data_IF_794797386548
#
_entry.id   IF_794797386548
#
_cell.length_a   1.000
_cell.length_b   1.000
_cell.length_c   1.000
_cell.angle_alpha   90.00
_cell.angle_beta   90.00
_cell.angle_gamma   90.00
#
_symmetry.space_group_name_H-M   'P 1'
#
loop_
_entity.id
_entity.type
_entity.pdbx_description
1 polymer ?
#
# COMPACT_ATOMS: atom_id res chain seq x y z
N UNK A 1 16.27 -45.12 6.23
CA UNK A 1 16.24 -43.98 4.78
C UNK A 1 14.51 -44.01 4.20
N UNK A 2 13.86 -43.58 5.10
CA UNK A 2 12.34 -43.54 4.13
C UNK A 2 12.34 -42.41 2.75
N UNK A 3 12.53 -42.96 1.93
CA UNK A 3 12.16 -41.81 0.18
C UNK A 3 10.58 -41.84 0.35
N UNK A 4 10.25 -40.55 0.66
CA UNK A 4 8.97 -40.00 0.07
C UNK A 4 8.45 -40.90 -0.91
N UNK A 5 7.96 -41.23 -1.55
CA UNK A 5 7.56 -41.87 -3.18
C UNK A 5 6.87 -40.24 -3.88
N UNK A 6 7.45 -40.35 -4.74
CA UNK A 6 8.07 -39.44 -5.50
C UNK A 6 6.03 -38.74 -5.87
N UNK A 7 5.24 -39.37 -5.98
CA UNK A 7 3.87 -39.17 -6.39
C UNK A 7 3.23 -38.52 -5.27
N UNK A 8 3.57 -38.97 -3.75
CA UNK A 8 3.21 -38.24 -2.74
C UNK A 8 3.66 -36.79 -2.39
N UNK A 9 4.87 -36.25 -2.74
CA UNK A 9 5.58 -35.25 -3.16
C UNK A 9 5.04 -34.27 -3.94
N UNK A 10 4.54 -34.74 -5.39
CA UNK A 10 3.94 -34.33 -6.13
C UNK A 10 2.83 -33.46 -5.81
N UNK A 11 2.13 -34.68 -5.03
CA UNK A 11 0.73 -34.69 -4.63
C UNK A 11 0.37 -33.19 -3.50
N UNK A 12 1.87 -32.95 -2.78
CA UNK A 12 1.59 -32.29 -1.58
C UNK A 12 1.80 -30.72 -2.36
N UNK A 13 3.03 -30.54 -3.39
CA UNK A 13 2.66 -29.77 -3.83
C UNK A 13 1.46 -29.31 -4.83
N UNK A 14 1.13 -30.12 -5.40
CA UNK A 14 -0.33 -29.79 -6.21
C UNK A 14 -1.03 -29.12 -5.03
N UNK A 15 -1.49 -29.51 -3.86
CA UNK A 15 -2.30 -29.14 -2.68
C UNK A 15 -1.78 -27.85 -2.22
N UNK A 16 -0.17 -27.49 -1.86
CA UNK A 16 0.23 -26.51 -1.77
C UNK A 16 -0.04 -25.34 -2.93
N UNK A 17 0.14 -25.59 -4.22
CA UNK A 17 -0.41 -24.85 -5.41
C UNK A 17 -1.77 -24.56 -5.15
N UNK A 18 -2.90 -25.56 -5.29
CA UNK A 18 -4.13 -25.42 -5.01
C UNK A 18 -4.76 -24.37 -3.88
N UNK A 19 -3.79 -24.80 -2.76
CA UNK A 19 -4.32 -24.44 -1.15
C UNK A 19 -3.41 -22.83 -0.96
N UNK A 20 -2.50 -22.77 -1.56
CA UNK A 20 -1.18 -21.29 -1.99
C UNK A 20 -1.96 -20.82 -2.58
N UNK A 21 -3.37 -21.38 -3.74
CA UNK A 21 -4.22 -20.19 -4.27
C UNK A 21 -4.64 -18.57 -4.03
N UNK A 22 -5.02 -18.93 -2.07
CA UNK A 22 -5.84 -18.29 -1.78
C UNK A 22 -5.34 -17.38 -0.62
N UNK A 23 -3.73 -16.73 -0.97
CA UNK A 23 -4.03 -15.53 -0.20
C UNK A 23 -3.26 -14.32 -1.07
N UNK A 24 -4.38 -13.72 -1.77
CA UNK A 24 -4.84 -12.25 -1.81
C UNK A 24 -5.76 -11.99 -0.46
N UNK A 25 -4.67 -10.96 0.54
CA UNK A 25 -5.42 -10.22 1.38
C UNK A 25 -6.09 -9.10 0.70
N UNK A 26 -7.48 -9.76 1.19
CA UNK A 26 -8.86 -9.22 0.33
C UNK A 26 -9.94 -9.20 1.32
N UNK A 27 -10.93 -8.21 1.50
CA UNK A 27 -12.14 -8.23 2.81
C UNK A 27 -12.97 -8.74 1.27
N UNK A 28 -13.48 -10.26 1.80
CA UNK A 28 -14.47 -10.79 0.62
C UNK A 28 -15.43 -9.59 0.71
N UNK A 29 -16.54 -10.55 0.63
CA UNK A 29 -18.00 -9.28 0.43
C UNK A 29 -18.48 -8.47 1.52
N UNK A 30 -17.86 -7.40 1.40
CA UNK A 30 -18.55 -6.29 2.32
C UNK A 30 -18.86 -5.34 1.54
N UNK A 31 -19.62 -4.19 2.06
CA UNK A 31 -20.53 -2.80 1.82
C UNK A 31 -19.55 -1.58 2.01
N UNK A 32 -19.47 -1.25 0.71
CA UNK A 32 -18.59 0.34 0.59
C UNK A 32 -19.13 1.25 1.19
N UNK A 33 -20.45 1.08 1.73
CA UNK A 33 -21.32 2.29 1.91
C UNK A 33 -20.76 2.31 3.23
N UNK A 34 -20.45 1.69 4.05
CA UNK A 34 -19.94 1.69 5.22
C UNK A 34 -18.41 0.91 5.51
N UNK A 35 -18.35 0.60 4.65
CA UNK A 35 -16.90 -0.02 5.25
C UNK A 35 -15.65 0.51 3.99
N UNK A 36 -14.47 0.31 4.26
CA UNK A 36 -12.95 0.69 3.43
C UNK A 36 -12.25 -0.67 3.56
N UNK A 37 -11.91 -1.48 2.84
CA UNK A 37 -10.86 -2.60 2.86
C UNK A 37 -9.47 -2.18 2.54
N UNK A 38 -8.73 -2.04 3.05
CA UNK A 38 -7.27 -1.74 2.63
C UNK A 38 -5.99 -3.10 2.73
N UNK A 39 -5.36 -3.91 2.07
CA UNK A 39 -4.86 -5.22 2.10
C UNK A 39 -5.23 -5.77 3.38
N UNK A 40 -7.01 -6.41 2.59
CA UNK A 40 -7.25 -7.11 3.76
C UNK A 40 -7.65 -6.93 4.94
N UNK A 41 -7.68 -5.09 5.36
CA UNK A 41 -8.07 -4.84 6.53
C UNK A 41 -9.38 -4.41 6.28
N UNK A 42 -10.45 -4.64 6.86
CA UNK A 42 -11.39 -3.90 6.68
C UNK A 42 -11.75 -3.07 7.49
N UNK A 43 -12.02 -1.82 7.49
CA UNK A 43 -12.29 -0.82 8.89
C UNK A 43 -13.38 0.05 8.53
N UNK A 44 -14.54 0.67 9.06
CA UNK A 44 -15.35 1.48 9.29
C UNK A 44 -14.99 2.90 8.62
N UNK A 45 -15.99 3.39 8.00
CA UNK A 45 -16.12 4.41 7.06
C UNK A 45 -15.65 4.27 5.85
N UNK A 46 -16.77 4.93 4.77
CA UNK A 46 -16.44 4.55 3.38
C UNK A 46 -15.88 6.34 3.10
N UNK A 47 -15.53 6.13 1.95
CA UNK A 47 -14.47 7.16 1.21
C UNK A 47 -13.50 7.64 1.59
N UNK A 48 -12.42 6.64 2.75
CA UNK A 48 -11.32 6.26 2.94
C UNK A 48 -10.36 6.17 1.49
N UNK A 49 -9.21 6.48 1.68
CA UNK A 49 -7.74 6.11 1.35
C UNK A 49 -7.02 4.92 1.55
N UNK A 50 -6.14 4.46 1.06
CA UNK A 50 -5.48 3.09 1.65
C UNK A 50 -3.93 3.68 1.92
N UNK A 51 -3.38 3.48 2.82
CA UNK A 51 -2.12 3.23 2.94
C UNK A 51 -1.32 1.99 3.52
N UNK A 52 -1.49 1.40 2.94
CA UNK A 52 -1.07 0.10 3.10
C UNK A 52 -2.52 -0.37 3.39
N UNK A 53 -2.15 -1.48 4.47
CA UNK A 53 -3.45 -1.80 5.38
C UNK A 53 -4.39 -0.53 6.09
N UNK A 54 -4.03 0.52 5.92
CA UNK A 54 -4.17 1.56 6.65
C UNK A 54 -5.42 2.35 6.56
N UNK A 55 -6.73 2.20 6.17
CA UNK A 55 -7.40 3.39 6.10
C UNK A 55 -7.01 4.76 6.32
N UNK A 56 -7.26 5.68 5.51
CA UNK A 56 -6.96 7.06 5.93
C UNK A 56 -7.97 8.16 5.27
N UNK A 57 -8.59 9.22 6.08
CA UNK A 57 -8.92 10.63 5.19
C UNK A 57 -8.40 10.99 4.51
N UNK A 58 -8.40 11.10 2.97
CA UNK A 58 -7.25 11.68 2.20
C UNK A 58 -7.84 13.76 2.83
N UNK A 59 -8.59 13.74 3.01
CA UNK A 59 -9.00 15.38 3.36
C UNK A 59 -7.62 15.93 4.88
N UNK A 60 -7.28 14.44 5.46
CA UNK A 60 -6.22 15.23 6.35
C UNK A 60 -5.20 14.70 6.61
N UNK A 61 -5.00 13.72 5.42
CA UNK A 61 -3.45 12.80 5.23
C UNK A 61 -3.19 12.78 4.47
N UNK A 62 -2.00 12.50 4.13
CA UNK A 62 -1.47 12.21 2.90
C UNK A 62 -0.47 10.75 2.89
N UNK A 63 -0.21 9.93 1.90
CA UNK A 63 0.48 8.65 2.26
C UNK A 63 1.42 8.91 1.42
N UNK A 64 2.36 8.56 1.61
CA UNK A 64 3.87 8.39 0.75
C UNK A 64 4.71 7.12 1.31
N UNK A 65 4.55 6.16 0.20
CA UNK A 65 5.75 5.00 0.17
C UNK A 65 4.87 4.09 1.64
N UNK A 66 3.91 3.79 1.65
CA UNK A 66 2.87 3.70 3.11
C UNK A 66 3.43 4.30 4.53
N UNK A 67 4.07 5.22 4.14
CA UNK A 67 3.68 6.22 5.65
C UNK A 67 2.73 7.37 5.55
N UNK A 68 1.91 7.40 6.26
CA UNK A 68 1.28 8.48 6.04
C UNK A 68 1.31 9.60 7.34
N UNK A 69 1.23 10.76 6.85
CA UNK A 69 2.00 11.89 7.06
C UNK A 69 0.32 12.94 7.47
N UNK A 70 0.47 14.05 8.37
CA UNK A 70 -0.97 14.90 8.80
C UNK A 70 -0.67 15.80 7.62
N UNK A 71 -1.63 16.80 6.78
CA UNK A 71 -1.59 17.73 6.03
C UNK A 71 -2.04 17.24 4.46
N UNK A 72 -3.18 17.42 4.30
CA UNK A 72 -3.87 17.40 2.60
C UNK A 72 -2.86 17.92 1.57
N UNK A 73 -2.89 17.35 0.40
CA UNK A 73 -2.61 17.64 -1.16
C UNK A 73 -1.33 17.73 -0.68
N UNK A 74 0.03 17.18 0.19
CA UNK A 74 1.20 17.03 -0.39
C UNK A 74 2.08 16.57 -1.14
N UNK A 75 3.03 16.53 -1.40
CA UNK A 75 3.47 15.64 -2.58
C UNK A 75 4.73 14.43 -1.92
N UNK A 76 4.91 13.61 -2.85
CA UNK A 76 5.64 12.49 -2.28
C UNK A 76 6.93 12.54 -2.40
N UNK A 77 7.90 12.83 -1.76
CA UNK A 77 9.47 12.73 -1.82
C UNK A 77 10.02 11.19 -1.46
N UNK A 78 9.85 9.80 -2.05
CA UNK A 78 9.67 8.81 -1.34
C UNK A 78 9.08 8.57 -0.13
N UNK A 79 9.72 8.49 0.98
CA UNK A 79 8.81 8.14 1.90
C UNK A 79 8.08 9.72 2.82
N UNK A 80 8.92 10.68 2.35
CA UNK A 80 8.88 12.00 2.96
C UNK A 80 7.32 12.98 2.18
N UNK A 81 6.49 13.21 2.75
CA UNK A 81 5.50 14.46 2.39
C UNK A 81 5.64 15.45 2.25
N UNK A 82 5.89 16.62 1.40
CA UNK A 82 6.36 17.94 1.65
C UNK A 82 5.20 18.74 0.96
N UNK A 83 5.30 20.03 1.42
CA UNK A 83 4.77 21.03 0.30
C UNK A 83 4.68 21.38 -0.60
N UNK A 84 4.44 20.90 -2.56
CA UNK A 84 4.70 21.45 -3.46
C UNK A 84 4.98 23.03 -3.63
N UNK A 85 4.53 23.53 -2.62
CA UNK A 85 4.68 25.51 -2.73
C UNK A 85 5.96 25.83 -2.59
N UNK A 86 6.39 24.82 -1.78
CA UNK A 86 7.83 25.49 -1.39
C UNK A 86 9.14 24.88 -1.53
N UNK A 87 8.52 23.24 -1.82
CA UNK A 87 9.80 22.34 -1.97
C UNK A 87 9.59 21.48 -3.80
N UNK A 88 10.54 21.13 -4.00
CA UNK A 88 10.78 20.29 -5.25
C UNK A 88 11.75 18.94 -4.84
N UNK A 89 10.83 17.69 -4.92
CA UNK A 89 11.66 16.85 -4.89
C UNK A 89 12.92 16.40 -5.97
N UNK A 90 13.88 16.35 -6.15
CA UNK A 90 14.79 16.00 -6.86
C UNK A 90 15.50 14.73 -6.44
N UNK A 91 15.66 13.44 -7.34
CA UNK A 91 16.52 12.32 -7.26
C UNK A 91 16.24 12.00 -5.66
N UNK A 92 15.42 11.88 -5.06
CA UNK A 92 15.13 11.56 -3.85
C UNK A 92 15.15 12.88 -2.24
N UNK A 93 16.01 13.98 -3.05
CA UNK A 93 15.97 15.24 -2.14
C UNK A 93 15.19 15.80 -2.16
N UNK A 94 14.69 16.80 -1.25
CA UNK A 94 13.93 17.78 -0.88
C UNK A 94 14.86 19.56 -1.26
N UNK A 95 14.67 20.18 -2.09
CA UNK A 95 15.27 21.42 -2.59
C UNK A 95 14.18 22.53 -2.23
N UNK A 96 14.77 23.57 -1.48
CA UNK A 96 13.56 24.34 -1.25
C UNK A 96 13.38 25.53 -2.27
N UNK A 97 12.25 26.05 -3.27
CA UNK A 97 12.08 26.64 -4.72
C UNK A 97 11.20 25.48 -5.51
N UNK A 98 9.79 26.51 -5.88
CA UNK A 98 8.68 25.95 -6.25
C UNK A 98 9.18 25.46 -7.85
N UNK A 99 8.71 24.66 -8.44
CA UNK A 99 8.79 24.33 -9.47
C UNK A 99 10.18 24.51 -10.26
N UNK A 100 11.47 24.62 -9.62
CA UNK A 100 13.08 24.29 -10.06
C UNK A 100 13.28 22.96 -10.54
N UNK A 101 13.39 22.89 -12.13
CA UNK A 101 13.69 21.78 -12.74
C UNK A 101 14.99 21.62 -12.15
N UNK A 102 15.01 19.97 -11.76
CA UNK A 102 16.48 18.99 -11.15
C UNK A 102 17.20 19.28 -12.46
N UNK A 103 18.30 19.73 -12.31
CA UNK A 103 19.25 19.86 -13.13
C UNK A 103 19.66 21.40 -13.35
N UNK A 104 20.30 22.21 -13.12
CA UNK A 104 21.31 23.07 -14.08
C UNK A 104 22.47 22.80 -13.03
#
# INVERSE_FOLDING_TARGET
MHRLPTILVLFLILVIYLFGYTESASCGAYNPTFYTCCNGVLTFGSGKSCCGTTAYDPTFYTCCSGLLTFGRGKSCCGTTAYDPTFYTCCNGALTFGRGLACGK
#
